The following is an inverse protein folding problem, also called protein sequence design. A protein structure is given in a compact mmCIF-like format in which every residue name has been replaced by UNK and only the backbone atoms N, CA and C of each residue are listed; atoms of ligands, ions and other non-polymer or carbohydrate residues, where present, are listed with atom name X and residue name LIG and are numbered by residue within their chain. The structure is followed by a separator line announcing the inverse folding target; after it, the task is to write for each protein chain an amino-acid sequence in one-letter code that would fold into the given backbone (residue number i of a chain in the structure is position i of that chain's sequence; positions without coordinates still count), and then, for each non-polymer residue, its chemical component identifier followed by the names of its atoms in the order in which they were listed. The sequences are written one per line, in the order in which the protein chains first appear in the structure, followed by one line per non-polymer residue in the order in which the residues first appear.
data_IF_714031526658
#
_entry.id   IF_714031526658
#
_cell.length_a   1.000
_cell.length_b   1.000
_cell.length_c   1.000
_cell.angle_alpha   90.00
_cell.angle_beta   90.00
_cell.angle_gamma   90.00
#
_symmetry.space_group_name_H-M   'P 1'
#
loop_
_entity.id
_entity.type
_entity.pdbx_description
1 polymer ?
#
# COMPACT_ATOMS: atom_id res chain seq x y z
N UNK A 1 18.70 -23.79 5.65
CA UNK A 1 17.48 -23.68 6.90
C UNK A 1 16.61 -22.61 6.27
N UNK A 2 15.50 -23.08 5.54
CA UNK A 2 14.56 -22.19 4.54
C UNK A 2 14.00 -20.97 4.90
N UNK A 3 14.64 -19.91 5.36
CA UNK A 3 13.54 -18.69 5.37
C UNK A 3 12.08 -18.78 4.55
N UNK A 4 11.22 -18.79 4.98
CA UNK A 4 10.18 -18.99 4.28
C UNK A 4 9.69 -17.99 3.15
N UNK A 5 10.35 -17.78 1.95
CA UNK A 5 10.37 -16.36 1.20
C UNK A 5 9.09 -16.25 0.66
N UNK A 6 8.33 -15.50 1.47
CA UNK A 6 6.64 -15.21 0.75
C UNK A 6 6.94 -13.89 0.12
N UNK A 7 6.64 -13.68 -1.23
CA UNK A 7 6.48 -12.52 -1.87
C UNK A 7 5.18 -12.53 -1.92
N UNK A 8 4.46 -11.40 -2.17
CA UNK A 8 3.45 -10.74 -2.93
C UNK A 8 3.91 -9.77 -4.24
N UNK A 9 2.97 -10.35 -4.98
CA UNK A 9 2.54 -9.19 -6.41
C UNK A 9 1.09 -9.08 -6.92
N UNK A 10 1.21 -8.49 -7.11
CA UNK A 10 -0.40 -7.44 -7.70
C UNK A 10 -0.40 -6.83 -8.93
N UNK A 11 -1.02 -7.07 -10.04
CA UNK A 11 -1.34 -5.87 -11.20
C UNK A 11 -2.79 -6.10 -11.44
N UNK A 12 -3.20 -4.59 -11.53
CA UNK A 12 -4.11 -3.99 -11.93
C UNK A 12 -4.26 -3.30 -13.06
N UNK A 13 -5.34 -3.87 -14.55
CA UNK A 13 -5.24 -2.86 -14.92
C UNK A 13 -6.57 -1.32 -15.30
N UNK A 14 -5.79 -0.53 -16.17
CA UNK A 14 -6.13 0.70 -15.72
C UNK A 14 -7.79 0.36 -16.89
N UNK A 15 -8.28 1.00 -16.25
CA UNK A 15 -9.31 1.26 -17.89
C UNK A 15 -9.57 2.42 -18.04
N UNK A 16 -9.02 3.07 -17.55
CA UNK A 16 -8.83 4.59 -18.28
C UNK A 16 -7.72 5.67 -17.32
N UNK A 17 -7.01 6.38 -18.16
CA UNK A 17 -5.88 6.91 -17.52
C UNK A 17 -5.73 7.68 -16.46
N UNK A 18 -4.83 7.72 -15.61
CA UNK A 18 -4.67 7.66 -14.05
C UNK A 18 -4.47 9.47 -14.12
N UNK A 19 -5.10 10.56 -14.27
CA UNK A 19 -5.00 11.77 -14.16
C UNK A 19 -5.14 12.14 -12.93
N UNK A 20 -5.84 13.74 -12.70
CA UNK A 20 -6.24 14.02 -11.59
C UNK A 20 -7.16 13.45 -10.82
N UNK A 21 -7.95 13.37 -9.69
CA UNK A 21 -8.75 12.54 -8.89
C UNK A 21 -8.83 11.10 -8.83
N UNK A 22 -7.79 10.67 -9.22
CA UNK A 22 -7.61 9.30 -8.00
C UNK A 22 -7.05 9.07 -6.95
N UNK A 23 -7.51 9.36 -5.50
CA UNK A 23 -6.81 9.00 -4.61
C UNK A 23 -7.13 7.75 -3.79
N UNK A 24 -6.62 7.19 -2.49
CA UNK A 24 -6.50 6.08 -2.17
C UNK A 24 -6.52 6.01 -0.38
N UNK A 25 -7.44 5.37 -0.08
CA UNK A 25 -7.86 5.03 1.19
C UNK A 25 -6.83 4.17 1.96
N UNK A 26 -6.13 4.18 2.76
CA UNK A 26 -5.55 3.62 3.29
C UNK A 26 -5.73 3.30 5.11
N UNK A 27 -6.04 2.32 5.92
CA UNK A 27 -6.69 2.28 6.85
C UNK A 27 -5.82 0.74 7.50
N UNK A 28 -4.95 1.19 8.19
CA UNK A 28 -3.89 -0.30 9.09
C UNK A 28 -4.81 -0.50 10.26
N UNK A 29 -5.26 -1.95 10.15
CA UNK A 29 -6.16 -2.90 11.34
C UNK A 29 -5.40 -3.53 11.93
N UNK A 30 -6.20 -3.40 13.29
CA UNK A 30 -5.39 -4.92 13.99
C UNK A 30 -6.64 -5.85 14.84
N UNK A 31 -6.67 -7.18 15.04
CA UNK A 31 -6.73 -8.38 15.16
C UNK A 31 -7.33 -8.36 16.38
N UNK A 32 -7.78 -8.01 17.24
CA UNK A 32 -8.54 -8.19 19.05
C UNK A 32 -9.75 -9.27 18.52
N UNK A 33 -10.75 -8.52 19.50
CA UNK A 33 -11.92 -9.01 18.95
C UNK A 33 -12.54 -8.29 18.00
N UNK A 34 -12.27 -9.00 16.75
CA UNK A 34 -12.71 -8.44 15.59
C UNK A 34 -11.65 -7.29 15.03
N UNK A 35 -11.66 -7.35 13.84
CA UNK A 35 -10.90 -5.95 12.96
C UNK A 35 -11.06 -4.20 13.39
N UNK A 36 -10.09 -3.99 14.10
CA UNK A 36 -10.51 -2.67 14.60
C UNK A 36 -9.14 -1.52 14.10
N UNK A 37 -9.42 -0.63 13.67
CA UNK A 37 -8.65 0.57 13.49
C UNK A 37 -7.43 0.37 14.49
N UNK A 38 -5.85 0.59 13.76
CA UNK A 38 -5.10 0.59 14.64
C UNK A 38 -4.48 2.15 14.86
N UNK A 39 -4.81 2.55 13.58
CA UNK A 39 -4.51 4.40 13.34
C UNK A 39 -5.68 4.97 12.58
N UNK A 40 -5.63 5.98 12.67
CA UNK A 40 -6.81 6.80 11.75
C UNK A 40 -6.63 6.67 10.02
N UNK A 41 -7.28 6.33 9.53
CA UNK A 41 -7.56 6.27 8.16
C UNK A 41 -6.76 6.84 7.26
N UNK A 42 -6.11 6.82 5.78
CA UNK A 42 -5.50 8.42 5.40
C UNK A 42 -5.60 8.11 3.87
N UNK A 43 -5.93 9.15 3.71
CA UNK A 43 -6.34 9.36 2.17
C UNK A 43 -4.93 10.10 1.61
N UNK A 44 -4.91 9.64 0.87
CA UNK A 44 -3.25 9.61 -0.21
C UNK A 44 -4.20 10.18 -1.72
N UNK A 45 -4.06 11.75 -2.02
CA UNK A 45 -4.60 12.17 -3.47
C UNK A 45 -3.10 11.79 -4.79
N UNK A 46 -3.26 10.71 -5.79
CA UNK A 46 -1.90 10.08 -6.12
C UNK A 46 -0.80 10.87 -6.38
N UNK A 47 -1.28 11.88 -7.31
CA UNK A 47 -0.79 12.99 -8.09
C UNK A 47 -0.33 14.11 -7.28
N UNK A 48 -1.11 13.89 -6.25
CA UNK A 48 -0.31 15.26 -5.17
C UNK A 48 0.77 14.80 -4.23
N UNK A 49 0.58 13.57 -3.79
CA UNK A 49 1.52 12.43 -3.25
C UNK A 49 2.50 12.59 -4.15
N UNK A 50 2.84 12.35 -5.20
CA UNK A 50 3.98 12.20 -5.81
C UNK A 50 4.58 13.67 -6.28
N UNK A 51 3.93 14.80 -6.16
CA UNK A 51 4.43 16.06 -6.29
C UNK A 51 5.13 16.56 -4.70
N UNK A 52 4.43 16.30 -3.95
CA UNK A 52 5.18 16.55 -2.52
C UNK A 52 5.59 15.53 -1.40
N UNK A 53 5.02 14.37 -1.32
CA UNK A 53 5.00 13.30 -0.83
C UNK A 53 5.02 13.46 1.01
N UNK A 54 3.79 14.56 0.81
CA UNK A 54 2.88 15.34 2.27
C UNK A 54 3.21 14.33 3.35
N UNK A 55 2.63 13.10 3.18
CA UNK A 55 1.92 11.70 3.80
C UNK A 55 3.13 11.33 4.56
N UNK A 56 3.35 11.16 5.54
CA UNK A 56 4.61 10.54 6.71
C UNK A 56 3.75 8.42 6.29
N UNK A 57 3.28 8.12 6.69
CA UNK A 57 2.83 7.07 6.21
C UNK A 57 2.78 6.64 4.89
N UNK A 58 2.19 7.19 4.14
CA UNK A 58 2.34 7.17 2.73
C UNK A 58 3.86 7.29 1.95
N UNK A 59 4.16 7.65 2.37
CA UNK A 59 5.83 7.55 2.12
C UNK A 59 6.58 6.12 2.74
N UNK A 60 6.27 6.12 4.29
CA UNK A 60 6.29 4.24 4.37
C UNK A 60 5.78 3.00 3.42
N UNK A 61 4.06 3.04 3.21
CA UNK A 61 3.88 2.35 2.20
C UNK A 61 4.64 2.35 1.49
N UNK A 62 4.68 3.59 0.33
CA UNK A 62 5.45 3.77 -1.09
C UNK A 62 6.92 3.06 -0.59
N UNK A 63 8.21 3.29 0.44
CA UNK A 63 8.83 2.66 0.63
C UNK A 63 8.77 1.04 0.86
N UNK A 64 8.04 0.29 0.89
CA UNK A 64 8.04 -0.83 0.74
C UNK A 64 7.95 -1.55 -0.46
N UNK A 65 6.97 -1.05 -1.34
CA UNK A 65 7.19 -1.24 -2.84
C UNK A 65 7.98 -0.03 -3.89
N UNK A 66 8.35 0.30 -3.13
CA UNK A 66 9.45 0.95 -4.60
C UNK A 66 10.57 0.29 -4.71
N UNK A 67 10.99 0.52 -5.94
CA UNK A 67 11.33 -0.65 -7.10
C UNK A 67 11.02 -1.93 -7.21
N UNK A 68 9.70 -1.82 -6.96
CA UNK A 68 8.90 -2.77 -7.08
C UNK A 68 7.51 -2.83 -7.83
N UNK A 69 7.53 -1.51 -8.45
CA UNK A 69 6.35 -0.67 -8.80
C UNK A 69 6.25 -0.02 -10.17
N UNK A 70 5.42 0.28 -10.88
CA UNK A 70 5.69 0.75 -11.99
C UNK A 70 4.97 2.08 -11.58
N UNK A 71 4.54 2.65 -10.38
CA UNK A 71 3.87 4.32 -9.95
C UNK A 71 5.50 4.94 -10.23
N UNK A 72 5.97 4.86 -10.76
CA UNK A 72 7.44 5.70 -9.81
C UNK A 72 7.83 6.94 -10.18
N UNK A 73 6.84 7.51 -11.40
CA UNK A 73 7.11 8.89 -11.31
C UNK A 73 5.88 10.07 -11.43
N UNK A 74 6.45 11.03 -11.59
CA UNK A 74 5.16 12.20 -11.58
C UNK A 74 3.84 11.87 -12.78
N UNK A 75 2.65 12.26 -11.80
CA UNK A 75 1.80 12.28 -12.88
C UNK A 75 1.71 13.36 -13.73
N UNK A 76 0.95 12.57 -15.14
CA UNK A 76 -0.38 12.26 -15.47
C UNK A 76 0.74 10.54 -15.62
N UNK A 77 -0.44 9.67 -15.36
CA UNK A 77 -0.32 8.27 -16.32
C UNK A 77 -0.85 7.99 -17.00
N UNK A 78 -0.79 8.81 -18.34
CA UNK A 78 -1.10 8.34 -19.67
C UNK A 78 -0.28 7.01 -20.75
N UNK A 79 0.28 6.83 -20.56
CA UNK A 79 0.89 5.59 -21.03
C UNK A 79 0.77 4.11 -20.04
N UNK A 80 0.57 4.42 -19.48
CA UNK A 80 -0.08 3.11 -18.43
C UNK A 80 -1.01 2.40 -18.45
N UNK A 81 -1.12 1.61 -18.30
CA UNK A 81 -2.23 0.43 -19.30
C UNK A 81 -2.80 -0.45 -17.90
N UNK A 82 -1.41 -1.19 -16.60
CA UNK A 82 -1.53 -1.24 -15.45
C UNK A 82 -0.91 -0.88 -14.92
N UNK A 83 -1.37 -1.22 -13.26
CA UNK A 83 -0.50 -1.08 -12.05
C UNK A 83 -0.08 -1.91 -11.92
N UNK A 84 1.29 -2.12 -11.34
CA UNK A 84 1.88 -3.19 -10.97
C UNK A 84 2.85 -2.95 -9.59
N UNK A 85 2.98 -4.16 -8.69
CA UNK A 85 4.01 -4.00 -7.38
C UNK A 85 4.30 -5.68 -7.43
N UNK A 86 5.59 -5.67 -8.10
CA UNK A 86 5.69 -7.38 -8.64
C UNK A 86 7.23 -7.90 -7.42
N UNK A 87 6.52 -8.82 -7.09
CA UNK A 87 7.49 -9.54 -6.25
C UNK A 87 8.14 -9.17 -4.96
N UNK A 88 7.30 -8.39 -3.99
CA UNK A 88 7.66 -7.90 -2.55
C UNK A 88 7.80 -8.86 -1.72
N UNK A 89 9.48 -9.04 -1.70
CA UNK A 89 9.79 -10.05 -0.31
C UNK A 89 9.11 -9.49 0.49
N UNK A 90 8.91 -10.46 2.10
CA UNK A 90 8.36 -10.81 2.94
C UNK A 90 9.87 -10.04 4.24
N UNK A 91 11.15 -10.04 3.63
CA UNK A 91 12.20 -9.68 4.45
C UNK A 91 12.53 -8.74 4.02
N UNK A 92 11.99 -7.81 2.94
CA UNK A 92 12.32 -6.64 2.46
C UNK A 92 11.23 -6.01 3.06
N UNK A 93 10.05 -6.20 3.55
CA UNK A 93 9.34 -5.49 4.08
C UNK A 93 9.36 -5.56 5.32
N UNK A 94 9.93 -6.66 5.93
CA UNK A 94 10.27 -6.67 7.69
C UNK A 94 11.56 -5.69 7.97
N UNK A 95 12.14 -5.82 6.90
CA UNK A 95 13.65 -4.62 7.28
C UNK A 95 12.93 -3.37 7.08
N UNK A 96 12.19 -3.26 6.03
CA UNK A 96 11.54 -1.60 6.06
C UNK A 96 10.56 -1.44 7.33
N UNK A 97 10.19 -2.40 7.99
CA UNK A 97 9.03 -2.18 8.76
C UNK A 97 9.93 -2.29 10.25
N UNK A 98 10.77 -2.30 10.39
CA UNK A 98 11.78 -2.75 11.39
C UNK A 98 11.71 -1.80 12.55
N UNK A 99 11.68 -0.38 12.13
CA UNK A 99 11.70 0.99 12.60
C UNK A 99 10.27 1.60 13.27
N UNK A 100 8.92 0.97 13.02
CA UNK A 100 7.58 1.19 13.10
C UNK A 100 7.20 0.02 14.18
N UNK A 101 6.31 0.72 14.57
CA UNK A 101 6.41 0.47 16.11
C UNK A 101 5.03 -0.84 16.60
N UNK A 102 5.11 -1.89 15.37
CA UNK A 102 4.46 -2.75 15.82
C UNK A 102 4.38 -4.02 16.68
N UNK A 103 3.21 -4.18 17.90
CA UNK A 103 3.51 -5.25 18.15
C UNK A 103 3.46 -6.25 17.57
N UNK A 104 3.53 -7.30 18.31
CA UNK A 104 3.26 -9.09 17.81
C UNK A 104 1.67 -9.09 17.58
N UNK A 105 1.54 -9.58 16.78
CA UNK A 105 -0.32 -9.70 16.10
C UNK A 105 -0.27 -10.03 14.85
N UNK A 106 -2.09 -9.85 14.35
CA UNK A 106 -2.29 -10.18 13.35
C UNK A 106 -3.12 -8.50 13.11
N UNK A 107 -2.86 -7.91 11.49
CA UNK A 107 -2.95 -7.24 11.21
C UNK A 107 -3.65 -7.32 9.68
N UNK A 108 -4.12 -6.22 9.38
CA UNK A 108 -4.81 -5.70 8.27
C UNK A 108 -4.80 -4.33 7.54
N UNK A 109 -4.22 -4.09 6.05
CA UNK A 109 -4.44 -3.07 5.67
C UNK A 109 -5.48 -3.38 4.52
N UNK A 110 -6.48 -2.28 4.86
CA UNK A 110 -7.40 -2.34 4.51
C UNK A 110 -7.12 -1.01 3.27
N UNK A 111 -7.35 -1.48 1.97
CA UNK A 111 -7.02 -0.33 0.77
C UNK A 111 -7.87 -0.01 -0.09
N UNK A 112 -8.53 1.56 -0.12
CA UNK A 112 -9.70 1.65 -1.58
C UNK A 112 -9.11 2.18 -2.44
N UNK A 113 -9.54 2.19 -3.69
CA UNK A 113 -9.49 3.28 -4.72
C UNK A 113 -10.45 3.98 -4.79
N UNK A 114 -9.69 5.41 -4.76
CA UNK A 114 -11.41 6.27 -4.73
C UNK A 114 -11.23 7.26 -6.61
N UNK A 115 -11.99 7.04 -7.17
CA UNK A 115 -12.01 8.08 -8.31
C UNK A 115 -13.16 9.04 -8.29
N UNK A 116 -12.64 10.50 -8.68
CA UNK A 116 -13.92 11.32 -8.65
C UNK A 116 -14.97 11.12 -7.38
N UNK A 117 -14.35 11.25 -6.53
CA UNK A 117 -14.85 10.40 -4.99
C UNK A 117 -16.10 9.01 -5.08
N UNK A 118 -15.77 8.60 -5.96
CA UNK A 118 -16.76 6.63 -6.05
C UNK A 118 -15.28 6.16 -5.79
N UNK A 119 -15.63 4.95 -4.77
CA UNK A 119 -14.58 3.85 -4.58
C UNK A 119 -15.06 2.96 -5.60
N UNK A 120 -14.02 2.94 -6.36
CA UNK A 120 -13.58 1.89 -7.87
C UNK A 120 -13.96 0.55 -7.48
N UNK A 121 -12.72 0.47 -5.78
CA UNK A 121 -11.70 -1.10 -6.07
C UNK A 121 -11.74 -0.73 -4.66
N UNK A 122 -11.53 -2.11 -3.68
CA UNK A 122 -10.89 -1.83 -2.53
C UNK A 122 -10.46 -3.29 -2.57
N UNK A 123 -9.11 -3.68 -1.78
CA UNK A 123 -8.53 -4.37 -1.42
C UNK A 123 -8.16 -4.77 -0.24
N UNK A 124 -8.28 -5.92 0.99
CA UNK A 124 -8.04 -6.19 2.23
C UNK A 124 -6.87 -6.90 2.21
N UNK A 125 -5.35 -6.60 2.72
CA UNK A 125 -4.20 -7.30 2.48
C UNK A 125 -3.90 -7.92 4.59
N UNK A 126 -3.80 -9.23 4.52
CA UNK A 126 -4.14 -9.81 5.90
C UNK A 126 -2.59 -10.30 5.93
N UNK A 127 -1.55 -10.21 7.51
CA UNK A 127 -0.77 -10.11 7.71
C UNK A 127 0.03 -10.34 8.81
N UNK A 128 0.76 -10.90 9.30
CA UNK A 128 0.88 -11.48 10.75
C UNK A 128 2.83 -11.09 10.89
N UNK A 129 2.66 -9.89 12.19
CA UNK A 129 4.14 -9.38 12.71
C UNK A 129 4.47 -10.42 13.71
N UNK A 130 5.43 -11.11 13.77
CA UNK A 130 6.48 -11.55 14.70
C UNK A 130 7.64 -10.93 14.96
N UNK A 131 8.02 -10.88 15.82
CA UNK A 131 9.09 -10.17 16.25
C UNK A 131 10.00 -11.46 17.49
N UNK A 132 10.99 -11.98 16.35
CA UNK A 132 12.07 -12.53 17.07
C UNK A 132 12.50 -11.79 18.55
#
# INVERSE_FOLDING_TARGET
MDHQKNYFSLRYNLLKPITNNVSFHFQLMIRSNGWKPFMYGIDLEMCRFWKSRYNAFGKLLFTLVDGHTNLNHTCPYMSEHFLSIDKVMNTDVSKKLSGFPLANGFYALFTKVIFKNITIYGTNIYFQVISN
#
